data_IF_168548444534
#
_entry.id   IF_168548444534
#
_cell.length_a   1.000
_cell.length_b   1.000
_cell.length_c   1.000
_cell.angle_alpha   90.00
_cell.angle_beta   90.00
_cell.angle_gamma   90.00
#
_symmetry.space_group_name_H-M   'P 1'
#
loop_
_entity.id
_entity.type
_entity.pdbx_description
1 polymer ?
#
# COMPACT_ATOMS: atom_id res chain seq x y z
N UNK A 1 5.11 11.27 -12.86
CA UNK A 1 4.47 10.60 -11.61
C UNK A 1 5.01 9.68 -11.10
N UNK A 2 4.97 9.48 -9.74
CA UNK A 2 5.60 8.40 -8.93
C UNK A 2 4.03 7.31 -8.79
N UNK A 3 4.60 6.05 -8.87
CA UNK A 3 3.45 4.78 -8.69
C UNK A 3 2.57 5.12 -7.58
N UNK A 4 3.25 5.84 -6.49
CA UNK A 4 2.06 6.47 -4.94
C UNK A 4 0.82 7.40 -6.09
N UNK A 5 1.27 7.79 -6.27
CA UNK A 5 0.63 9.23 -7.22
C UNK A 5 -0.60 8.18 -8.21
N UNK A 6 0.01 7.74 -8.91
CA UNK A 6 -1.20 6.35 -9.93
C UNK A 6 -1.75 5.74 -9.08
N UNK A 7 -1.59 5.08 -8.28
CA UNK A 7 -2.37 4.35 -7.20
C UNK A 7 -3.51 4.98 -6.44
N UNK A 8 -2.66 6.21 -6.17
CA UNK A 8 -3.69 6.99 -5.30
C UNK A 8 -5.10 7.54 -6.25
N UNK A 9 -4.81 8.19 -7.63
CA UNK A 9 -5.54 8.16 -8.46
C UNK A 9 -6.76 7.15 -9.22
N UNK A 10 -6.16 6.49 -9.08
CA UNK A 10 -6.83 5.09 -9.19
C UNK A 10 -7.56 4.37 -7.90
N UNK A 11 -7.27 4.40 -6.98
CA UNK A 11 -8.10 3.87 -5.82
C UNK A 11 -8.40 4.84 -4.38
N UNK A 12 -8.22 6.02 -4.58
CA UNK A 12 -8.49 7.25 -3.65
C UNK A 12 -7.17 7.16 -2.58
N UNK A 13 -7.01 8.53 -2.23
CA UNK A 13 -5.94 9.44 -1.47
C UNK A 13 -6.17 8.13 0.26
N UNK A 14 -7.31 8.02 0.71
CA UNK A 14 -7.56 6.86 2.14
C UNK A 14 -7.12 5.61 2.05
N UNK A 15 -6.65 4.72 0.22
CA UNK A 15 -6.70 3.73 0.18
C UNK A 15 -4.90 3.34 -0.18
N UNK A 16 -4.17 4.27 -0.11
CA UNK A 16 -2.67 4.42 -0.29
C UNK A 16 -1.94 5.45 0.87
N UNK A 17 -1.68 4.18 1.42
CA UNK A 17 -0.32 4.80 2.79
C UNK A 17 1.36 5.03 2.30
N UNK A 18 1.98 5.90 2.54
CA UNK A 18 3.07 6.39 2.47
C UNK A 18 3.50 6.37 3.44
N UNK A 19 5.54 6.07 3.64
CA UNK A 19 6.12 6.11 4.91
C UNK A 19 5.82 6.52 6.05
N UNK A 20 5.18 7.49 7.03
CA UNK A 20 4.75 7.10 8.62
C UNK A 20 3.30 7.10 8.69
N UNK A 21 2.45 7.33 7.82
CA UNK A 21 1.50 6.79 7.39
C UNK A 21 1.10 5.36 7.90
N UNK A 22 1.72 4.60 7.33
CA UNK A 22 2.04 3.23 7.06
C UNK A 22 1.76 2.54 8.31
N UNK A 23 2.36 2.92 9.32
CA UNK A 23 2.75 2.65 10.88
C UNK A 23 3.44 1.54 11.35
N UNK A 24 3.40 1.23 12.54
CA UNK A 24 4.68 0.34 12.50
C UNK A 24 4.04 -1.25 12.36
N UNK A 25 2.93 -1.82 12.42
CA UNK A 25 2.23 -2.55 11.98
C UNK A 25 2.56 -3.98 11.23
N UNK A 26 3.11 -3.16 10.05
CA UNK A 26 3.71 -3.58 8.77
C UNK A 26 5.30 -3.64 8.31
N UNK A 27 6.06 -3.81 10.01
CA UNK A 27 7.13 -3.76 9.69
C UNK A 27 7.43 -5.26 9.62
N UNK A 28 7.12 -6.27 9.73
CA UNK A 28 7.50 -7.89 10.42
C UNK A 28 5.73 -8.34 9.97
N UNK A 29 5.75 -9.93 10.03
CA UNK A 29 4.97 -10.94 9.90
C UNK A 29 4.69 -11.73 11.22
N UNK A 30 4.68 -12.42 11.41
CA UNK A 30 4.02 -13.45 12.84
C UNK A 30 5.63 -14.02 13.08
N UNK A 31 6.86 -13.74 12.56
CA UNK A 31 7.57 -14.33 12.81
C UNK A 31 8.77 -13.44 13.90
N UNK A 32 8.33 -12.12 13.98
CA UNK A 32 9.06 -11.00 14.17
C UNK A 32 10.18 -10.71 13.63
N UNK A 33 10.89 -11.31 12.36
CA UNK A 33 12.08 -11.06 12.19
C UNK A 33 11.54 -10.24 10.76
N UNK A 34 12.24 -9.22 10.28
CA UNK A 34 12.84 -8.21 9.16
C UNK A 34 11.83 -6.80 9.86
N UNK A 35 12.06 -5.80 10.05
CA UNK A 35 11.58 -4.41 10.35
C UNK A 35 11.69 -3.31 9.34
N UNK A 36 11.74 -3.96 7.97
CA UNK A 36 11.88 -3.20 6.50
C UNK A 36 10.48 -2.85 6.86
N UNK A 37 10.20 -1.23 6.59
CA UNK A 37 8.73 -0.47 6.36
C UNK A 37 8.98 -0.59 4.57
N UNK A 38 7.42 -1.27 4.03
CA UNK A 38 7.37 -1.45 3.01
C UNK A 38 7.03 0.44 2.44
N UNK A 39 7.11 0.81 1.08
CA UNK A 39 7.49 2.00 0.56
C UNK A 39 6.20 2.66 0.21
N UNK A 40 5.18 1.71 -0.09
CA UNK A 40 3.90 2.35 -0.34
C UNK A 40 2.85 0.76 0.26
N UNK A 41 1.78 1.00 1.40
CA UNK A 41 0.74 -0.07 1.55
C UNK A 41 -0.63 0.59 0.57
N UNK A 42 -0.90 -0.33 0.27
CA UNK A 42 -2.14 -0.21 -0.23
C UNK A 42 -3.63 -1.05 0.21
N UNK A 43 -4.78 -0.40 0.67
CA UNK A 43 -5.80 -1.01 1.13
C UNK A 43 -7.32 -1.31 0.86
N UNK A 44 -6.96 -1.75 -0.57
CA UNK A 44 -8.14 -2.09 -1.11
C UNK A 44 -9.57 -2.49 -0.37
N UNK A 45 -10.43 -2.24 -0.77
CA UNK A 45 -11.99 -2.46 -0.28
C UNK A 45 -12.62 -3.57 -1.34
N UNK A 46 -11.96 -3.89 -2.51
CA UNK A 46 -12.97 -4.73 -2.89
C UNK A 46 -11.96 -5.19 -4.07
N UNK A 47 -11.92 -6.54 -4.58
CA UNK A 47 -11.13 -7.83 -5.40
C UNK A 47 -11.80 -6.58 -7.10
N UNK A 48 -12.04 -5.43 -7.21
CA UNK A 48 -11.81 -4.63 -8.20
C UNK A 48 -10.60 -3.98 -8.19
N UNK A 49 -11.00 -3.06 -6.91
CA UNK A 49 -9.08 -2.51 -6.74
C UNK A 49 -8.01 -3.41 -6.57
N UNK A 50 -8.26 -4.55 -5.69
CA UNK A 50 -7.37 -5.36 -6.23
C UNK A 50 -6.83 -5.22 -7.42
N UNK A 51 -7.90 -5.82 -8.52
CA UNK A 51 -7.38 -5.59 -9.87
C UNK A 51 -6.87 -4.76 -10.57
N UNK A 52 -7.16 -3.51 -9.99
CA UNK A 52 -7.11 -1.87 -10.26
C UNK A 52 -5.40 -1.73 -10.29
N UNK A 53 -5.33 -1.88 -8.79
CA UNK A 53 -3.11 -2.07 -8.06
C UNK A 53 -2.58 -2.94 -9.01
N UNK A 54 -3.13 -4.25 -9.12
CA UNK A 54 -2.30 -5.34 -9.98
C UNK A 54 -1.98 -4.53 -11.56
N UNK A 55 -3.18 -3.53 -11.81
CA UNK A 55 -2.48 -3.03 -13.51
C UNK A 55 -1.68 -2.07 -13.32
N UNK A 56 -1.36 -1.49 -12.29
CA UNK A 56 -0.78 -0.14 -12.45
C UNK A 56 0.53 -1.02 -12.09
N UNK A 57 1.49 -1.75 -11.45
CA UNK A 57 1.95 -2.46 -10.73
C UNK A 57 2.78 -3.23 -11.80
#
# INVERSE_FOLDING_TARGET
>A
MSLADDLKASLGEAAVLTGPAIGSHHLSDQSGTGHALPAILVRPRSTAEVAAALRIC
#
